data_IF_390575996104
#
_entry.id   IF_390575996104
#
_cell.length_a   1.000
_cell.length_b   1.000
_cell.length_c   1.000
_cell.angle_alpha   90.00
_cell.angle_beta   90.00
_cell.angle_gamma   90.00
#
_symmetry.space_group_name_H-M   'P 1'
#
loop_
_entity.id
_entity.type
_entity.pdbx_description
1 polymer ?
#
# COMPACT_ATOMS: atom_id res chain seq x y z
N UNK A 1 4.04 6.01 -14.95
CA UNK A 1 3.96 4.48 -14.63
C UNK A 1 2.45 3.05 -14.47
N UNK A 2 2.39 2.42 -15.02
CA UNK A 2 1.43 1.54 -14.78
C UNK A 2 0.98 1.22 -13.64
N UNK A 3 -0.35 0.09 -13.49
CA UNK A 3 -0.76 -0.72 -12.45
C UNK A 3 0.09 -1.69 -12.14
N UNK A 4 0.52 -2.51 -12.88
CA UNK A 4 1.59 -3.28 -13.12
C UNK A 4 2.91 -3.14 -12.13
N UNK A 5 3.58 -2.19 -12.59
CA UNK A 5 4.89 -1.34 -12.25
C UNK A 5 4.77 -0.93 -10.57
N UNK A 6 3.87 -0.14 -10.11
CA UNK A 6 3.40 0.25 -8.83
C UNK A 6 2.85 -1.13 -8.05
N UNK A 7 2.30 -2.09 -8.58
CA UNK A 7 1.89 -3.54 -7.00
C UNK A 7 3.31 -4.09 -7.20
N UNK A 8 3.98 -4.19 -7.98
CA UNK A 8 5.12 -4.86 -7.70
C UNK A 8 5.96 -4.01 -6.76
N UNK A 9 6.11 -2.77 -7.16
CA UNK A 9 6.85 -1.38 -6.00
C UNK A 9 6.04 -1.67 -4.97
N UNK A 10 4.86 -1.70 -4.80
CA UNK A 10 4.38 -1.49 -3.60
C UNK A 10 4.68 -2.83 -3.01
N UNK A 11 4.76 -4.16 -3.39
CA UNK A 11 4.92 -5.50 -2.86
C UNK A 11 6.66 -4.81 -2.24
N UNK A 12 7.55 -4.73 -3.00
CA UNK A 12 8.75 -4.76 -2.45
C UNK A 12 8.93 -3.59 -1.11
N UNK A 13 7.91 -2.66 -1.27
CA UNK A 13 8.40 -1.81 -0.08
C UNK A 13 7.62 -2.42 1.09
N UNK A 14 6.57 -3.15 1.09
CA UNK A 14 6.04 -3.70 2.21
C UNK A 14 7.18 -4.79 2.38
N UNK A 15 7.67 -5.60 1.58
CA UNK A 15 8.36 -6.78 1.84
C UNK A 15 10.20 -5.93 2.72
N UNK A 16 10.11 -4.90 2.57
CA UNK A 16 11.37 -3.93 3.10
C UNK A 16 11.17 -3.35 4.20
N UNK A 17 9.49 -3.10 4.55
CA UNK A 17 9.47 -2.48 5.88
C UNK A 17 9.13 -3.83 6.83
N UNK A 18 8.31 -4.10 6.76
CA UNK A 18 7.43 -5.32 7.25
C UNK A 18 8.64 -6.36 7.32
N UNK A 19 9.35 -6.88 8.08
CA UNK A 19 10.16 -8.29 8.29
C UNK A 19 9.05 -9.53 8.07
N UNK A 20 7.69 -9.27 8.72
CA UNK A 20 6.80 -10.50 8.71
C UNK A 20 6.31 -10.85 7.33
N UNK A 21 6.74 -9.84 6.03
CA UNK A 21 6.33 -10.12 5.04
C UNK A 21 7.53 -10.26 4.34
N UNK A 22 8.34 -10.31 4.26
CA UNK A 22 9.71 -10.28 3.44
C UNK A 22 10.26 -12.33 2.93
N UNK A 23 9.46 -13.10 4.19
CA UNK A 23 9.92 -14.74 3.72
C UNK A 23 8.24 -14.99 3.02
N UNK A 24 7.64 -14.65 2.22
CA UNK A 24 6.35 -14.35 2.05
C UNK A 24 6.23 -14.35 0.21
N UNK A 25 5.41 -15.36 -0.04
CA UNK A 25 5.01 -15.02 -1.73
C UNK A 25 4.09 -14.03 -2.00
N UNK A 26 4.79 -12.47 -2.01
CA UNK A 26 3.59 -11.57 -1.13
C UNK A 26 2.66 -11.52 -2.71
N UNK A 27 1.17 -11.40 -3.26
CA UNK A 27 1.12 -11.32 -4.51
C UNK A 27 -0.46 -10.07 -4.51
N UNK A 28 -0.51 -9.56 -5.67
CA UNK A 28 -1.23 -8.27 -5.86
C UNK A 28 -2.43 -8.46 -4.81
N UNK A 29 -3.21 -9.67 -4.32
CA UNK A 29 -4.54 -9.56 -3.98
C UNK A 29 -4.39 -10.29 -2.68
N UNK A 30 -3.03 -10.51 -1.99
CA UNK A 30 -2.45 -10.66 -0.92
C UNK A 30 -3.75 -9.99 -0.06
N UNK A 31 -4.51 -10.75 0.97
CA UNK A 31 -4.82 -9.98 2.25
C UNK A 31 -4.42 -9.62 3.06
N UNK A 32 -4.10 -8.59 3.42
CA UNK A 32 -2.31 -7.87 4.35
C UNK A 32 -3.44 -7.90 6.10
N UNK A 33 -5.06 -6.49 5.89
CA UNK A 33 -5.14 -6.51 7.33
C UNK A 33 -5.88 -7.85 7.73
N UNK A 34 -7.43 -7.96 6.61
CA UNK A 34 -8.16 -9.33 7.09
C UNK A 34 -6.99 -10.58 7.47
N UNK A 35 -5.63 -10.78 6.68
CA UNK A 35 -5.09 -12.14 7.21
C UNK A 35 -4.56 -11.75 8.29
N UNK A 36 -4.36 -10.68 9.44
CA UNK A 36 -3.39 -10.49 10.67
C UNK A 36 -1.96 -10.44 9.84
N UNK A 37 -1.34 -10.03 8.76
CA UNK A 37 -0.19 -10.19 8.45
C UNK A 37 0.20 -7.99 8.56
N UNK A 38 -0.62 -7.48 8.42
CA UNK A 38 -0.76 -6.18 9.12
C UNK A 38 -1.75 -6.01 10.01
N UNK A 39 -1.56 -4.88 11.05
CA UNK A 39 -2.26 -4.36 11.79
C UNK A 39 -3.22 -3.29 11.49
N UNK A 40 -4.08 -2.59 12.11
CA UNK A 40 -4.47 -1.16 11.44
C UNK A 40 -3.67 -0.38 11.73
N UNK A 41 -3.17 -0.22 12.34
CA UNK A 41 -1.70 0.88 12.77
C UNK A 41 -0.68 1.02 11.67
N UNK A 42 -0.41 -0.02 11.58
CA UNK A 42 0.76 -0.22 10.34
C UNK A 42 -0.03 0.29 9.10
N UNK A 43 -1.57 1.08 8.58
CA UNK A 43 -1.75 1.72 7.70
C UNK A 43 -1.11 2.70 7.76
N UNK A 44 -0.58 3.84 8.88
CA UNK A 44 0.15 4.89 8.66
C UNK A 44 1.33 4.79 8.54
N UNK A 45 2.32 3.51 8.79
CA UNK A 45 3.49 3.22 7.76
C UNK A 45 2.99 3.29 6.13
N UNK A 46 2.62 2.26 6.21
CA UNK A 46 2.09 2.10 4.65
C UNK A 46 1.58 3.53 3.75
N UNK A 47 1.21 4.37 4.79
CA UNK A 47 1.16 5.49 3.85
C UNK A 47 2.27 6.34 3.72
N UNK A 48 3.03 6.67 5.05
CA UNK A 48 3.85 7.29 4.36
C UNK A 48 4.92 6.70 3.75
N UNK A 49 5.19 5.04 3.26
CA UNK A 49 5.47 4.87 2.33
C UNK A 49 5.12 5.41 0.72
N UNK A 50 3.61 5.23 0.89
CA UNK A 50 3.05 5.22 -0.34
C UNK A 50 4.18 6.74 -1.04
N UNK A 51 3.52 7.92 -0.07
CA UNK A 51 4.00 9.23 -0.16
C UNK A 51 5.43 9.83 -0.63
N UNK A 52 6.14 8.87 0.41
CA UNK A 52 7.84 8.99 0.09
C UNK A 52 8.10 8.56 -1.52
N UNK A 53 7.59 7.47 -1.50
CA UNK A 53 7.83 6.43 -2.66
C UNK A 53 7.63 6.81 -4.47
N UNK A 54 6.12 7.35 -4.10
CA UNK A 54 5.64 7.65 -5.09
C UNK A 54 5.45 9.06 -5.56
N UNK A 55 6.20 10.28 -4.76
CA UNK A 55 6.24 11.45 -4.45
C UNK A 55 5.20 11.99 -4.39
N UNK A 56 3.75 11.77 -3.90
CA UNK A 56 2.39 12.59 -3.59
C UNK A 56 2.15 12.39 -2.57
N UNK A 57 1.10 13.01 -1.97
CA UNK A 57 0.08 13.23 -0.82
C UNK A 57 -0.95 13.20 -0.75
N UNK A 58 -0.99 11.87 0.06
CA UNK A 58 -2.18 11.42 0.18
C UNK A 58 -3.35 12.17 1.07
N UNK A 59 -4.52 12.60 0.30
CA UNK A 59 -5.27 13.19 1.25
C UNK A 59 -6.36 11.97 2.30
N UNK A 60 -5.99 11.80 3.45
CA UNK A 60 -6.32 10.92 4.59
C UNK A 60 -7.84 10.87 4.59
N UNK A 61 -8.80 12.21 4.13
CA UNK A 61 -10.54 12.27 4.36
C UNK A 61 -11.14 11.23 3.00
N UNK A 62 -10.12 10.42 2.32
CA UNK A 62 -10.74 9.77 1.08
C UNK A 62 -9.85 8.43 1.41
N UNK A 63 -9.59 8.28 2.28
CA UNK A 63 -8.97 6.45 2.42
C UNK A 63 -10.56 6.14 3.33
N UNK A 64 -10.23 4.52 3.08
CA UNK A 64 -11.17 3.79 3.75
C UNK A 64 -9.80 2.49 4.20
N UNK A 65 -10.10 1.73 5.25
CA UNK A 65 -9.32 0.66 5.47
C UNK A 65 -9.27 -0.03 4.48
N UNK A 66 -10.14 -0.62 3.73
CA UNK A 66 -10.38 -1.59 2.23
C UNK A 66 -9.57 -1.35 1.75
N UNK A 67 -8.74 -0.06 1.14
CA UNK A 67 -7.78 0.26 0.04
C UNK A 67 -6.70 0.26 0.51
N UNK A 68 -6.29 -0.64 2.16
CA UNK A 68 -5.18 -1.14 2.40
C UNK A 68 -5.18 -2.68 2.76
N UNK A 69 -5.77 -3.20 2.32
CA UNK A 69 -6.04 -4.41 2.42
C UNK A 69 -5.65 -5.69 1.24
N UNK A 70 -4.60 -4.81 0.34
CA UNK A 70 -3.97 -5.59 -0.73
C UNK A 70 -2.64 -4.55 -1.18
N UNK A 71 -1.76 -5.51 -1.47
CA UNK A 71 -0.49 -4.33 -2.82
C UNK A 71 -1.64 -3.75 -3.64
N UNK A 72 -2.52 -4.79 -4.16
CA UNK A 72 -3.33 -4.11 -5.42
C UNK A 72 -4.13 -3.07 -5.48
N UNK A 73 -4.90 -2.98 -4.05
CA UNK A 73 -5.49 -2.01 -3.81
C UNK A 73 -4.62 -0.39 -3.41
N UNK A 74 -3.32 -0.84 -2.43
CA UNK A 74 -2.92 0.01 -2.19
C UNK A 74 -2.14 0.65 -3.27
N UNK A 75 -1.66 0.07 -4.51
CA UNK A 75 -1.32 0.92 -5.60
C UNK A 75 -2.10 1.34 -6.36
N UNK A 76 -3.36 1.50 -6.21
CA UNK A 76 -4.21 2.60 -6.38
C UNK A 76 -4.45 3.90 -5.75
N UNK A 77 -4.08 4.15 -4.61
CA UNK A 77 -4.10 5.28 -3.74
C UNK A 77 -2.80 5.49 -4.15
N UNK A 78 -1.42 5.19 -4.41
CA UNK A 78 -0.24 5.66 -4.93
C UNK A 78 -0.50 6.17 -6.35
N UNK A 79 -1.32 5.80 -7.34
CA UNK A 79 -1.63 6.17 -8.50
C UNK A 79 -2.75 6.92 -9.16
N UNK A 80 -3.55 6.98 -8.69
CA UNK A 80 -5.49 7.64 -8.81
C UNK A 80 -5.16 8.67 -8.07
N UNK A 81 -5.07 9.93 -8.66
CA UNK A 81 -5.31 10.99 -8.26
C UNK A 81 -6.41 11.39 -7.48
N UNK A 82 -7.44 10.73 -7.58
CA UNK A 82 -8.61 11.09 -6.21
C UNK A 82 -8.41 11.22 -5.34
N UNK A 83 -7.27 10.21 -5.15
CA UNK A 83 -6.94 10.04 -3.62
C UNK A 83 -5.54 10.66 -3.13
N UNK A 84 -5.04 11.96 -3.83
CA UNK A 84 -4.11 13.40 -3.74
C UNK A 84 -4.62 14.56 -3.40
N UNK A 85 -3.69 15.26 -2.82
CA UNK A 85 -3.98 16.42 -2.24
C UNK A 85 -3.85 17.03 -3.52
N UNK A 86 -5.50 18.05 -3.91
CA UNK A 86 -4.96 19.27 -5.28
C UNK A 86 -3.84 19.83 -5.00
#
# INVERSE_FOLDING_TARGET
MDRSEAVKKIIGLLEEEFPTLSDMDLKADTALLSSGLLDSFAMVTVLSLVESAFGVSVDVNTLELSLFESPATISEVAIDKKYHKA
#
